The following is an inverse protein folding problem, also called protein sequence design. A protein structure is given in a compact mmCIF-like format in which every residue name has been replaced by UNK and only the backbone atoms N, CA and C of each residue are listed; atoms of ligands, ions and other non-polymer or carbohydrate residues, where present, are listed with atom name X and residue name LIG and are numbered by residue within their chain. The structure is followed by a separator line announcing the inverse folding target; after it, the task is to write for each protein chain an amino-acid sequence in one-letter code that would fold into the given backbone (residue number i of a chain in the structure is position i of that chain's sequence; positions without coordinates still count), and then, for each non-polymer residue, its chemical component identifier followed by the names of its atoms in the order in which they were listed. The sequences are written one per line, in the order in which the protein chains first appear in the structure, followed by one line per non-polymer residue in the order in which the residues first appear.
data_IF_870221019358
#
_entry.id   IF_870221019358
#
_cell.length_a   1.000
_cell.length_b   1.000
_cell.length_c   1.000
_cell.angle_alpha   90.00
_cell.angle_beta   90.00
_cell.angle_gamma   90.00
#
_symmetry.space_group_name_H-M   'P 1'
#
loop_
_entity.id
_entity.type
_entity.pdbx_description
1 polymer ?
#
# COMPACT_ATOMS: atom_id res chain seq x y z
N UNK A 1 -37.44 37.05 -9.86
CA UNK A 1 -37.68 36.15 -9.50
C UNK A 1 -36.43 36.17 -8.22
N UNK A 2 -36.46 36.16 -6.65
CA UNK A 2 -35.71 36.18 -5.72
C UNK A 2 -34.52 35.21 -5.65
N UNK A 3 -33.22 35.78 -5.81
CA UNK A 3 -31.90 35.36 -5.19
C UNK A 3 -31.48 36.02 -3.63
N UNK A 4 -32.12 37.27 -3.55
CA UNK A 4 -30.86 38.11 -2.91
C UNK A 4 -31.66 37.93 -1.38
N UNK A 5 -33.07 36.96 -1.16
CA UNK A 5 -33.45 36.91 0.44
C UNK A 5 -33.43 36.09 1.30
N UNK A 6 -31.80 35.03 0.56
CA UNK A 6 -31.66 34.13 1.61
C UNK A 6 -30.53 34.83 2.29
N UNK A 7 -29.85 35.30 2.25
CA UNK A 7 -28.35 36.31 2.79
C UNK A 7 -29.24 37.13 3.97
N UNK A 8 -30.59 37.94 3.35
CA UNK A 8 -31.01 38.81 4.76
C UNK A 8 -31.82 38.35 5.89
N UNK A 9 -32.53 37.06 5.92
CA UNK A 9 -32.93 35.96 6.94
C UNK A 9 -31.76 35.79 8.03
N UNK A 10 -30.61 35.20 7.21
CA UNK A 10 -29.26 35.50 8.11
C UNK A 10 -28.98 36.16 8.78
N UNK A 11 -28.94 37.47 8.89
CA UNK A 11 -28.48 38.99 9.19
C UNK A 11 -29.80 38.71 10.42
N UNK A 12 -30.87 38.03 10.81
CA UNK A 12 -32.32 38.81 11.36
C UNK A 12 -32.20 37.93 12.34
N UNK A 13 -31.17 36.54 12.46
CA UNK A 13 -31.04 36.25 13.77
C UNK A 13 -29.32 35.25 14.67
N UNK A 14 -27.94 36.56 13.63
CA UNK A 14 -26.74 36.33 14.06
C UNK A 14 -26.22 37.87 14.55
N UNK A 15 -26.82 38.47 15.61
CA UNK A 15 -26.25 39.88 16.37
C UNK A 15 -24.64 40.17 15.75
N UNK A 16 -24.23 41.15 15.47
CA UNK A 16 -22.49 41.52 14.92
C UNK A 16 -21.64 40.90 16.06
N UNK A 17 -22.23 41.03 17.12
CA UNK A 17 -21.03 40.30 18.54
C UNK A 17 -21.15 39.10 17.81
N UNK A 18 -22.38 38.09 17.91
CA UNK A 18 -21.98 36.59 17.67
C UNK A 18 -21.19 36.26 16.39
N UNK A 19 -21.04 36.99 15.58
CA UNK A 19 -20.35 36.64 14.18
C UNK A 19 -18.83 37.24 14.80
N UNK A 20 -18.70 38.15 15.23
CA UNK A 20 -17.14 38.36 15.68
C UNK A 20 -16.43 37.31 16.28
N UNK A 21 -17.52 36.94 17.23
CA UNK A 21 -16.87 35.49 18.44
C UNK A 21 -16.57 34.71 17.43
N UNK A 22 -17.30 34.10 16.41
CA UNK A 22 -17.03 33.03 15.53
C UNK A 22 -16.07 33.30 14.84
N UNK A 23 -15.74 34.26 14.45
CA UNK A 23 -14.75 34.76 13.52
C UNK A 23 -13.13 34.58 14.43
N UNK A 24 -13.22 35.26 15.65
CA UNK A 24 -11.95 34.58 16.31
C UNK A 24 -12.03 33.98 16.87
N UNK A 25 -13.01 32.90 17.43
CA UNK A 25 -12.55 31.49 17.52
C UNK A 25 -11.87 30.81 16.28
N UNK A 26 -12.47 31.13 15.27
CA UNK A 26 -11.77 30.46 13.98
C UNK A 26 -10.51 31.09 13.94
N UNK A 27 -10.55 32.44 13.85
CA UNK A 27 -9.05 32.43 14.07
C UNK A 27 -7.84 32.30 15.02
N UNK A 28 -8.44 31.95 15.82
CA UNK A 28 -7.75 30.88 17.13
C UNK A 28 -7.56 29.41 16.87
N UNK A 29 -8.13 28.99 15.83
CA UNK A 29 -8.07 27.41 16.35
C UNK A 29 -7.45 27.32 14.63
N UNK A 30 -7.86 28.02 13.63
CA UNK A 30 -6.91 27.96 12.48
C UNK A 30 -5.67 28.65 12.53
N UNK A 31 -5.62 29.83 13.11
CA UNK A 31 -4.43 30.06 12.69
C UNK A 31 -3.05 29.47 14.05
N UNK A 32 -3.84 28.92 15.03
CA UNK A 32 -3.41 29.00 16.02
C UNK A 32 -2.74 26.93 15.59
N UNK A 33 -3.35 26.77 14.59
CA UNK A 33 -3.38 25.03 14.11
C UNK A 33 -2.48 25.40 13.30
N UNK A 34 -2.26 26.32 12.39
CA UNK A 34 -1.32 26.49 11.06
C UNK A 34 0.12 27.03 11.73
N UNK A 35 0.06 27.51 13.13
CA UNK A 35 1.32 27.91 13.66
C UNK A 35 2.03 27.07 14.07
N UNK A 36 0.86 26.43 14.92
CA UNK A 36 1.85 24.74 15.72
C UNK A 36 2.42 23.83 14.45
N UNK A 37 1.62 23.40 13.32
CA UNK A 37 1.74 23.07 12.61
C UNK A 37 3.54 23.29 11.51
N UNK A 38 3.47 25.00 11.52
CA UNK A 38 4.71 25.12 11.07
C UNK A 38 5.97 25.08 12.42
N UNK A 39 5.52 25.36 13.65
CA UNK A 39 6.81 25.38 14.89
C UNK A 39 7.05 23.98 14.64
N UNK A 40 6.28 23.42 14.70
CA UNK A 40 6.30 21.44 14.97
C UNK A 40 7.65 20.92 13.25
N UNK A 41 7.04 21.81 12.96
CA UNK A 41 7.79 21.19 11.21
C UNK A 41 6.53 20.11 10.48
N UNK A 42 5.98 19.80 10.88
CA UNK A 42 4.78 18.57 10.61
C UNK A 42 5.09 18.29 8.99
N UNK A 43 4.95 19.34 8.56
CA UNK A 43 4.93 19.20 6.67
C UNK A 43 6.44 18.60 6.46
N UNK A 44 7.61 19.19 7.31
CA UNK A 44 8.90 18.62 6.68
C UNK A 44 8.57 16.59 7.62
N UNK A 45 8.32 16.70 8.55
CA UNK A 45 8.02 15.52 9.22
C UNK A 45 7.28 14.28 8.07
N UNK A 46 6.21 14.66 7.86
CA UNK A 46 4.81 14.09 6.67
C UNK A 46 5.81 13.82 5.39
N UNK A 47 6.62 14.75 4.99
CA UNK A 47 7.29 14.41 3.75
C UNK A 47 8.66 13.38 3.89
N UNK A 48 9.04 13.49 5.19
CA UNK A 48 10.48 12.36 5.27
C UNK A 48 9.80 11.12 5.12
N UNK A 49 8.78 11.07 6.08
CA UNK A 49 7.53 9.77 5.95
C UNK A 49 6.94 9.34 3.93
N UNK A 50 6.80 10.34 3.79
CA UNK A 50 6.03 10.28 2.48
C UNK A 50 7.48 9.65 1.43
N UNK A 51 8.72 10.66 1.68
CA UNK A 51 9.73 10.11 0.91
C UNK A 51 10.22 8.85 1.09
N UNK A 52 10.37 8.03 2.23
CA UNK A 52 10.51 7.03 2.70
C UNK A 52 9.65 5.90 1.77
N UNK A 53 8.55 5.97 1.73
CA UNK A 53 7.58 5.54 1.31
C UNK A 53 7.66 5.43 -0.06
N UNK A 54 7.93 6.13 -0.82
CA UNK A 54 8.52 6.68 -2.35
C UNK A 54 9.74 5.62 -2.45
N UNK A 55 10.69 5.64 -1.72
CA UNK A 55 12.07 5.22 -2.11
C UNK A 55 11.61 3.43 -1.75
N UNK A 56 10.69 2.90 -1.04
CA UNK A 56 10.06 1.85 -1.12
C UNK A 56 9.25 1.42 -1.90
N UNK A 57 9.03 2.12 -2.86
CA UNK A 57 8.49 1.59 -3.98
C UNK A 57 9.39 1.16 -5.43
N UNK A 58 10.52 1.68 -5.04
CA UNK A 58 11.69 1.22 -6.31
C UNK A 58 11.92 -0.56 -5.93
N UNK A 59 12.15 -1.05 -4.66
CA UNK A 59 12.05 -2.36 -4.62
C UNK A 59 11.18 -3.49 -4.65
N UNK A 60 10.08 -2.66 -4.62
CA UNK A 60 8.43 -3.58 -5.20
C UNK A 60 8.30 -3.41 -6.16
N UNK A 61 8.62 -2.43 -7.03
CA UNK A 61 8.68 -2.59 -8.53
C UNK A 61 9.62 -3.69 -9.28
N UNK A 62 10.66 -4.07 -8.55
CA UNK A 62 11.88 -5.05 -8.56
C UNK A 62 11.32 -6.31 -8.64
N UNK A 63 10.75 -6.35 -7.30
CA UNK A 63 10.12 -7.61 -7.13
C UNK A 63 9.20 -8.25 -8.23
N UNK A 64 8.40 -6.75 -8.33
CA UNK A 64 7.04 -6.75 -9.35
C UNK A 64 7.60 -7.42 -10.71
N UNK A 65 8.45 -7.07 -11.27
CA UNK A 65 9.35 -7.41 -12.44
C UNK A 65 10.09 -8.91 -12.07
N UNK A 66 10.29 -8.66 -10.79
CA UNK A 66 11.11 -10.31 -10.90
C UNK A 66 9.96 -11.51 -11.12
N UNK A 67 8.63 -11.31 -9.54
CA UNK A 67 7.69 -12.35 -10.55
C UNK A 67 7.75 -12.79 -11.86
N UNK A 68 7.23 -11.62 -12.59
CA UNK A 68 6.51 -11.21 -13.56
C UNK A 68 7.32 -12.58 -14.72
N UNK A 69 9.05 -12.11 -14.78
CA UNK A 69 10.16 -12.72 -14.95
C UNK A 69 10.10 -13.99 -14.86
N UNK A 70 9.87 -14.56 -13.34
CA UNK A 70 9.80 -16.33 -13.30
C UNK A 70 8.54 -17.07 -13.32
N UNK A 71 7.85 -16.58 -13.18
CA UNK A 71 6.19 -17.13 -13.55
C UNK A 71 5.46 -17.15 -15.03
N UNK A 72 5.98 -16.57 -15.93
CA UNK A 72 5.83 -16.88 -17.13
C UNK A 72 6.68 -16.89 -17.99
N UNK A 73 6.11 -17.78 -19.21
CA UNK A 73 7.47 -18.18 -20.10
C UNK A 73 7.46 -17.48 -21.26
N UNK A 74 8.53 -16.81 -21.80
CA UNK A 74 9.11 -15.83 -22.74
C UNK A 74 8.16 -16.06 -24.05
N UNK A 75 8.18 -17.28 -24.31
CA UNK A 75 7.50 -17.35 -25.63
C UNK A 75 6.32 -16.84 -25.72
N UNK A 76 5.29 -17.36 -24.50
CA UNK A 76 3.98 -17.04 -24.33
C UNK A 76 3.68 -15.29 -24.17
N UNK A 77 4.56 -14.85 -23.73
CA UNK A 77 4.77 -13.20 -23.33
C UNK A 77 5.27 -12.77 -25.20
N UNK A 78 6.07 -12.85 -25.42
CA UNK A 78 6.12 -12.45 -26.92
C UNK A 78 5.16 -12.51 -27.87
N UNK A 79 4.45 -13.74 -27.84
CA UNK A 79 3.36 -14.11 -28.71
C UNK A 79 2.52 -12.89 -28.53
N UNK A 80 1.31 -12.98 -27.04
CA UNK A 80 1.00 -12.46 -26.67
C UNK A 80 1.01 -10.58 -26.76
N UNK A 81 2.24 -10.29 -26.44
CA UNK A 81 2.60 -8.90 -26.66
C UNK A 81 2.15 -8.21 -28.01
N UNK A 82 2.88 -9.42 -28.82
CA UNK A 82 2.45 -9.10 -30.51
C UNK A 82 0.92 -9.29 -30.95
N UNK A 83 0.46 -10.16 -30.41
CA UNK A 83 -1.31 -10.18 -30.80
C UNK A 83 -1.85 -8.84 -30.51
N UNK A 84 -1.70 -8.47 -29.06
CA UNK A 84 -1.90 -7.62 -28.26
C UNK A 84 -1.37 -5.45 -29.12
N UNK A 85 -0.58 -5.77 -29.75
CA UNK A 85 0.05 -4.30 -30.12
C UNK A 85 -0.50 -4.74 -31.32
N UNK A 86 -0.76 -5.36 -32.37
CA UNK A 86 -1.51 -5.30 -33.33
C UNK A 86 -3.03 -5.19 -33.28
N UNK A 87 -3.51 -5.81 -31.91
CA UNK A 87 -5.09 -5.17 -31.62
C UNK A 87 -5.31 -4.15 -31.28
N UNK A 88 -4.21 -3.38 -30.69
CA UNK A 88 -4.37 -1.94 -29.83
C UNK A 88 -4.15 -0.51 -31.34
N UNK A 89 -2.99 -1.40 -31.84
CA UNK A 89 -2.63 -0.02 -32.87
C UNK A 89 -3.18 -0.40 -34.25
N UNK A 90 -4.23 -0.14 -34.48
CA UNK A 90 -4.79 -0.17 -36.10
C UNK A 90 -3.82 0.13 -37.27
N UNK A 91 -2.82 0.88 -37.13
CA UNK A 91 -1.73 1.22 -37.98
C UNK A 91 -0.47 0.19 -38.05
N UNK A 92 0.06 -0.46 -39.13
CA UNK A 92 0.63 -1.44 -39.39
C UNK A 92 2.24 -1.21 -38.95
N UNK A 93 2.62 0.00 -39.98
CA UNK A 93 4.22 1.06 -39.35
C UNK A 93 4.47 0.99 -37.86
N UNK A 94 3.54 1.34 -37.50
CA UNK A 94 2.91 1.61 -36.04
C UNK A 94 3.46 0.93 -35.08
N UNK A 95 2.43 -0.24 -35.03
CA UNK A 95 2.58 -0.97 -34.73
C UNK A 95 3.66 -1.65 -34.60
N UNK A 96 4.54 -2.36 -35.97
CA UNK A 96 5.38 -3.09 -35.91
C UNK A 96 6.75 -2.24 -34.92
N UNK A 97 6.77 -0.75 -35.00
CA UNK A 97 7.83 0.05 -34.59
C UNK A 97 7.77 -0.40 -33.03
N UNK A 98 6.27 -0.42 -32.68
CA UNK A 98 5.97 -0.73 -30.91
C UNK A 98 6.54 -1.63 -30.40
N UNK A 99 6.34 -2.97 -31.46
CA UNK A 99 6.34 -4.83 -31.85
C UNK A 99 7.61 -5.11 -31.35
N UNK A 100 8.74 -4.24 -32.17
CA UNK A 100 10.14 -4.18 -32.21
C UNK A 100 10.98 -3.37 -31.30
N UNK A 101 10.82 -2.34 -30.65
CA UNK A 101 10.39 -1.50 -28.82
C UNK A 101 10.59 -2.21 -28.07
N UNK A 102 9.20 -3.35 -27.78
CA UNK A 102 9.27 -4.06 -26.67
C UNK A 102 9.57 -5.35 -26.63
N UNK A 103 9.07 -6.13 -28.11
CA UNK A 103 9.44 -7.29 -27.77
C UNK A 103 11.73 -6.99 -27.77
N UNK A 104 12.58 -6.89 -27.62
CA UNK A 104 14.05 -6.45 -28.14
C UNK A 104 14.36 -5.88 -26.67
N UNK A 105 12.97 -5.65 -25.35
CA UNK A 105 13.12 -5.35 -24.08
C UNK A 105 12.79 -7.00 -23.11
N UNK A 106 12.09 -7.37 -23.79
CA UNK A 106 11.14 -8.53 -23.53
C UNK A 106 12.50 -9.56 -22.55
N UNK A 107 13.61 -10.17 -23.24
CA UNK A 107 14.11 -11.13 -22.99
C UNK A 107 15.59 -10.28 -21.89
N UNK A 108 15.61 -9.04 -21.53
CA UNK A 108 16.44 -8.51 -20.83
C UNK A 108 15.63 -8.45 -19.30
N UNK A 109 14.23 -8.59 -19.35
CA UNK A 109 13.57 -8.25 -18.46
C UNK A 109 13.56 -10.27 -17.78
N UNK A 110 13.72 -11.18 -18.42
CA UNK A 110 13.74 -12.58 -17.85
C UNK A 110 15.22 -12.74 -17.55
N UNK A 111 16.51 -12.08 -18.45
CA UNK A 111 17.65 -12.43 -17.72
C UNK A 111 18.06 -12.00 -16.83
N UNK A 112 17.44 -10.26 -16.09
CA UNK A 112 17.79 -10.07 -15.08
C UNK A 112 16.66 -9.89 -13.73
N UNK A 113 15.47 -10.85 -14.19
CA UNK A 113 14.63 -11.25 -13.19
C UNK A 113 15.17 -11.52 -12.13
N UNK A 114 16.22 -12.81 -12.04
CA UNK A 114 16.76 -13.02 -10.39
C UNK A 114 17.30 -12.25 -9.66
N UNK A 115 18.57 -11.40 -10.60
CA UNK A 115 19.50 -9.91 -9.48
C UNK A 115 18.08 -9.18 -9.16
N UNK A 116 16.99 -9.19 -9.88
CA UNK A 116 15.82 -7.87 -9.81
C UNK A 116 15.22 -8.38 -8.08
N UNK A 117 15.00 -9.83 -8.39
CA UNK A 117 14.33 -10.76 -7.19
C UNK A 117 15.18 -10.43 -5.83
N UNK A 118 16.71 -10.70 -5.73
CA UNK A 118 17.71 -10.47 -5.08
C UNK A 118 17.53 -9.11 -4.32
N UNK A 119 17.73 -8.00 -5.17
CA UNK A 119 17.72 -6.54 -5.39
C UNK A 119 16.61 -6.22 -4.84
N UNK A 120 15.93 -6.97 -5.14
CA UNK A 120 14.08 -6.61 -4.84
C UNK A 120 13.69 -6.52 -3.31
N UNK A 121 14.08 -8.03 -2.91
CA UNK A 121 14.30 -8.44 -1.57
C UNK A 121 14.93 -7.62 -0.14
N UNK A 122 16.36 -7.51 -0.85
CA UNK A 122 17.32 -6.60 0.41
C UNK A 122 16.98 -5.34 0.59
N UNK A 123 16.50 -5.12 -0.99
CA UNK A 123 16.15 -3.16 -1.02
C UNK A 123 14.72 -2.77 -0.31
N UNK A 124 14.07 -4.02 -0.42
CA UNK A 124 12.49 -3.94 0.19
C UNK A 124 12.86 -3.62 2.05
N UNK A 125 13.65 -4.98 2.70
CA UNK A 125 13.70 -4.95 3.91
C UNK A 125 14.55 -3.34 4.33
N UNK A 126 15.84 -2.93 3.66
CA UNK A 126 16.14 -2.05 3.72
C UNK A 126 15.49 -0.53 3.80
N UNK A 127 14.56 -0.93 3.11
CA UNK A 127 13.61 0.71 2.72
C UNK A 127 12.71 1.02 3.41
N UNK A 128 11.75 -0.64 3.99
CA UNK A 128 11.02 -0.46 4.88
C UNK A 128 11.70 -0.37 6.29
N UNK A 129 12.31 -0.91 6.45
CA UNK A 129 13.13 -0.71 7.86
C UNK A 129 13.46 0.70 8.25
N UNK A 130 13.94 1.62 7.15
CA UNK A 130 13.81 3.00 7.14
C UNK A 130 12.66 3.63 7.74
N UNK A 131 11.45 3.48 6.65
CA UNK A 131 9.79 3.67 6.56
C UNK A 131 10.04 4.18 7.85
N UNK A 132 9.64 2.36 8.81
CA UNK A 132 9.71 2.29 10.06
C UNK A 132 10.23 3.07 11.33
N UNK A 133 11.64 3.36 10.65
CA UNK A 133 12.23 4.17 11.44
C UNK A 133 12.24 5.37 11.31
N UNK A 134 11.80 6.25 10.55
CA UNK A 134 11.38 7.12 10.50
C UNK A 134 9.56 7.67 10.70
N UNK A 135 8.89 6.41 10.67
CA UNK A 135 7.74 6.79 11.34
C UNK A 135 7.35 6.86 13.04
N UNK A 136 8.20 5.81 13.28
CA UNK A 136 8.61 6.02 14.89
C UNK A 136 9.26 7.09 15.37
N UNK A 137 10.25 7.52 14.57
CA UNK A 137 10.67 8.88 15.10
C UNK A 137 10.17 10.00 15.34
N UNK A 138 9.33 10.11 14.15
CA UNK A 138 8.10 11.74 13.96
C UNK A 138 7.39 11.21 14.75
N UNK A 139 6.54 10.02 14.79
CA UNK A 139 5.52 9.80 15.61
C UNK A 139 6.08 10.08 17.36
N UNK A 140 6.84 9.23 17.95
CA UNK A 140 7.50 9.42 19.12
C UNK A 140 7.21 11.18 19.17
N UNK A 141 8.18 12.04 18.59
CA UNK A 141 8.20 13.60 18.64
C UNK A 141 6.85 13.88 18.86
N UNK A 142 5.76 13.45 17.93
CA UNK A 142 4.14 14.19 18.03
C UNK A 142 3.59 13.86 19.22
N UNK A 143 3.96 12.39 19.85
CA UNK A 143 3.61 11.92 20.98
C UNK A 143 4.56 12.36 22.46
N UNK A 144 5.93 13.35 21.93
CA UNK A 144 6.71 14.06 23.30
C UNK A 144 7.13 12.65 24.35
N UNK A 145 6.97 11.46 23.31
CA UNK A 145 7.83 10.06 23.75
C UNK A 145 9.39 10.23 23.43
N UNK A 146 10.07 10.98 24.35
CA UNK A 146 11.61 11.07 23.82
C UNK A 146 12.47 9.79 25.08
N UNK A 147 12.18 8.66 24.62
CA UNK A 147 12.93 7.66 25.47
C UNK A 147 13.95 7.40 24.93
N UNK A 148 15.38 8.26 25.13
CA UNK A 148 16.55 7.18 24.99
C UNK A 148 16.98 6.11 24.71
N UNK A 149 16.27 4.65 23.88
CA UNK A 149 16.42 3.47 23.42
C UNK A 149 18.14 4.05 23.18
N UNK A 150 19.06 2.56 23.18
CA UNK A 150 19.74 2.81 22.12
C UNK A 150 19.74 2.47 20.83
N UNK A 151 20.66 3.32 19.79
CA UNK A 151 20.01 3.37 18.24
C UNK A 151 19.92 1.98 17.84
N UNK A 152 20.80 1.15 18.40
CA UNK A 152 20.71 -0.59 17.76
C UNK A 152 19.49 -1.25 18.76
N UNK A 153 18.59 -0.98 19.70
CA UNK A 153 17.20 -1.04 20.19
C UNK A 153 16.26 -0.70 19.19
N UNK A 154 16.59 0.76 18.86
CA UNK A 154 15.62 0.99 17.91
C UNK A 154 15.30 0.31 16.29
N UNK A 155 16.83 0.38 15.89
CA UNK A 155 16.89 -0.38 14.63
C UNK A 155 16.51 -2.01 14.78
N UNK A 156 16.87 -2.85 15.60
CA UNK A 156 15.66 -3.85 16.13
C UNK A 156 14.68 -4.26 16.08
N UNK A 157 13.99 -3.08 16.53
CA UNK A 157 12.77 -3.03 16.39
C UNK A 157 11.80 -3.05 15.60
N UNK A 158 12.22 -2.07 14.45
CA UNK A 158 11.95 -1.66 13.02
C UNK A 158 12.18 -3.22 12.12
N UNK A 159 13.23 -3.55 12.63
CA UNK A 159 13.25 -4.48 11.55
C UNK A 159 12.13 -6.12 12.04
N UNK A 160 12.07 -5.99 13.06
CA UNK A 160 11.02 -6.93 13.75
C UNK A 160 9.62 -6.14 13.32
N UNK A 161 8.94 -4.90 13.33
CA UNK A 161 8.24 -4.66 12.93
C UNK A 161 7.62 -4.94 11.38
N UNK A 162 9.32 -4.89 10.50
CA UNK A 162 8.84 -5.37 8.90
C UNK A 162 8.76 -6.76 8.91
N UNK A 163 9.32 -7.40 9.35
CA UNK A 163 9.37 -8.70 9.82
C UNK A 163 7.90 -9.36 10.17
N UNK A 164 7.16 -8.73 11.20
CA UNK A 164 5.90 -8.75 11.74
C UNK A 164 4.77 -8.51 10.12
N UNK A 165 4.99 -7.66 10.02
CA UNK A 165 4.21 -6.92 8.59
C UNK A 165 4.29 -8.15 7.41
N UNK A 166 5.38 -8.43 7.36
CA UNK A 166 5.37 -9.93 6.07
C UNK A 166 5.08 -11.00 6.78
N UNK A 167 4.98 -11.39 8.27
CA UNK A 167 4.43 -12.54 8.30
C UNK A 167 2.67 -12.22 8.45
N UNK A 168 2.00 -11.24 8.49
CA UNK A 168 0.80 -10.57 8.99
C UNK A 168 0.34 -10.77 7.61
N UNK A 169 0.53 -10.16 6.50
CA UNK A 169 0.87 -11.30 5.25
C UNK A 169 0.59 -12.31 4.57
N UNK A 170 1.87 -12.73 5.07
CA UNK A 170 1.65 -14.04 4.55
C UNK A 170 0.33 -15.16 5.08
N UNK A 171 0.17 -14.97 6.51
CA UNK A 171 -1.19 -15.34 7.08
C UNK A 171 -2.47 -14.68 6.51
N UNK A 172 -2.35 -13.67 6.19
CA UNK A 172 -3.68 -12.79 5.50
C UNK A 172 -3.55 -14.05 4.31
N UNK A 173 -2.77 -14.57 3.48
CA UNK A 173 -2.76 -14.69 1.93
C UNK A 173 -3.05 -16.26 2.05
N UNK A 174 -2.46 -17.28 3.29
CA UNK A 174 -2.33 -19.06 3.07
C UNK A 174 -3.17 -19.12 4.23
N UNK A 175 -3.97 -18.38 5.17
CA UNK A 175 -4.79 -18.98 5.80
C UNK A 175 -6.02 -19.62 5.29
N UNK A 176 -6.62 -18.76 3.68
CA UNK A 176 -7.92 -19.68 3.42
C UNK A 176 -7.03 -21.18 1.95
N UNK A 177 -5.67 -20.94 1.64
CA UNK A 177 -5.65 -22.21 1.09
C UNK A 177 -5.05 -23.16 1.97
N UNK A 178 -4.44 -22.92 3.26
CA UNK A 178 -4.18 -23.54 4.13
C UNK A 178 -5.18 -24.76 4.95
N UNK A 179 -6.80 -24.13 5.15
CA UNK A 179 -8.06 -24.34 5.80
C UNK A 179 -8.21 -25.48 4.64
N UNK A 180 -8.30 -24.88 2.96
CA UNK A 180 -8.34 -25.71 2.23
C UNK A 180 -7.73 -27.08 1.68
N UNK A 181 -6.68 -27.12 2.53
CA UNK A 181 -5.54 -28.08 1.70
C UNK A 181 -6.17 -29.50 3.67
N UNK A 182 -6.02 -28.43 4.53
CA UNK A 182 -6.50 -28.98 5.54
C UNK A 182 -7.67 -29.77 5.42
N UNK A 183 -8.84 -29.68 5.49
CA UNK A 183 -10.44 -30.21 4.69
C UNK A 183 -9.83 -31.55 3.73
N UNK A 184 -9.00 -30.86 2.87
CA UNK A 184 -8.87 -32.46 1.82
C UNK A 184 -8.12 -33.40 2.33
N UNK A 185 -6.78 -32.98 3.29
CA UNK A 185 -6.63 -34.10 3.92
C UNK A 185 -7.79 -35.17 5.25
N UNK A 186 -8.48 -34.41 5.48
CA UNK A 186 -9.47 -34.37 6.14
C UNK A 186 -10.86 -36.34 5.65
N UNK A 187 -10.83 -35.30 4.51
CA UNK A 187 -11.65 -36.09 3.66
C UNK A 187 -11.17 -37.82 3.54
N UNK A 188 -9.92 -37.92 3.15
CA UNK A 188 -9.20 -39.25 3.32
C UNK A 188 -9.02 -40.07 4.96
N UNK A 189 -9.38 -39.47 6.00
CA UNK A 189 -9.74 -40.05 6.77
C UNK A 189 -10.74 -40.35 7.43
N UNK A 190 -11.19 -41.74 7.37
CA UNK A 190 -12.69 -42.31 7.67
C UNK A 190 -13.66 -41.73 9.27
N UNK A 191 -12.62 -41.59 10.01
CA UNK A 191 -12.65 -40.83 11.50
C UNK A 191 -13.42 -39.51 11.51
N UNK A 192 -12.92 -38.89 10.53
CA UNK A 192 -13.19 -37.43 10.07
C UNK A 192 -14.31 -37.04 9.62
N UNK A 193 -14.65 -37.80 8.84
CA UNK A 193 -16.40 -37.43 7.95
C UNK A 193 -17.10 -37.30 8.75
N UNK A 194 -17.52 -37.80 9.83
CA UNK A 194 -18.87 -38.08 10.86
C UNK A 194 -18.40 -36.43 11.28
N UNK A 195 -17.87 -35.61 11.61
CA UNK A 195 -17.63 -34.35 11.73
C UNK A 195 -18.62 -33.28 10.53
N UNK A 196 -18.82 -33.62 9.64
CA UNK A 196 -19.42 -33.07 8.58
C UNK A 196 -18.29 -31.21 8.45
N UNK A 197 -17.46 -30.98 8.25
CA UNK A 197 -16.69 -29.94 8.79
C UNK A 197 -16.55 -29.18 7.18
N UNK A 198 -17.23 -29.73 6.11
CA UNK A 198 -17.42 -29.20 5.27
C UNK A 198 -18.81 -28.30 5.48
N UNK A 199 -20.04 -28.51 6.36
CA UNK A 199 -20.69 -28.06 6.42
C UNK A 199 -20.67 -26.39 6.82
N UNK A 200 -20.05 -27.11 8.17
CA UNK A 200 -19.43 -25.83 8.77
C UNK A 200 -18.89 -24.48 8.34
N UNK A 201 -18.15 -24.86 7.65
CA UNK A 201 -17.25 -24.06 6.61
C UNK A 201 -17.90 -23.22 5.25
N UNK A 202 -18.49 -24.11 4.74
CA UNK A 202 -19.80 -23.50 3.56
C UNK A 202 -21.15 -22.07 4.25
N UNK A 203 -20.93 -22.82 5.94
CA UNK A 203 -21.68 -22.00 6.57
C UNK A 203 -20.75 -20.29 7.15
N UNK A 204 -19.22 -20.58 7.65
CA UNK A 204 -18.88 -19.35 7.67
C UNK A 204 -17.96 -18.68 6.48
N UNK A 205 -17.99 -19.69 5.22
CA UNK A 205 -17.39 -18.43 4.51
C UNK A 205 -18.57 -18.08 3.76
N UNK A 206 -20.17 -18.57 3.65
CA UNK A 206 -21.31 -17.80 3.18
C UNK A 206 -21.29 -16.09 3.84
N UNK A 207 -20.97 -15.84 5.13
CA UNK A 207 -20.72 -15.08 6.33
C UNK A 207 -19.82 -13.86 5.75
N UNK A 208 -18.67 -14.57 5.63
CA UNK A 208 -17.42 -13.74 4.67
C UNK A 208 -17.52 -13.44 3.10
N UNK A 209 -18.05 -14.03 2.48
CA UNK A 209 -18.87 -14.09 1.04
C UNK A 209 -19.82 -12.53 1.04
N UNK A 210 -19.66 -11.46 1.35
CA UNK A 210 -20.61 -10.28 1.21
C UNK A 210 -19.61 -9.39 0.40
#
# INVERSE_FOLDING_TARGET
MNKFNFFSVIGKYFTFNQYRKVLNFLNHYVVGLFRRIDDHHIFLSGGGIAFSLILSTVPILLLLFALLGNIIDPHTIEENLSKLIVTIIPYPAYAEFTKNAVLKRVPEVFQYSNAAFYLGIIGLFFTSTWLFSSMRTILNRIFGYDKNKGFITGLMRDFGMVLLVIVMILVSTFVLPAINIFIKATENFDFLVNFKVDEIMHLVFSFTSV
#
